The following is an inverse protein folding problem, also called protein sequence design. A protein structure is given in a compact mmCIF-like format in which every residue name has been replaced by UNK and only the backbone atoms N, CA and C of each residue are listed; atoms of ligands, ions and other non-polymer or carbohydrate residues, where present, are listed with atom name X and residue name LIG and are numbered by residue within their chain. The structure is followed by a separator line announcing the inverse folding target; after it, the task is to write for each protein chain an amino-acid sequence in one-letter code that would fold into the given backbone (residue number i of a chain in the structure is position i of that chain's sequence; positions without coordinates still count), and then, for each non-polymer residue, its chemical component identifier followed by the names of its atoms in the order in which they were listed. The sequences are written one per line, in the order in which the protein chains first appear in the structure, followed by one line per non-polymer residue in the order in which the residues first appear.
data_IF_838421078271
#
_entry.id   IF_838421078271
#
_cell.length_a   1.000
_cell.length_b   1.000
_cell.length_c   1.000
_cell.angle_alpha   90.00
_cell.angle_beta   90.00
_cell.angle_gamma   90.00
#
_symmetry.space_group_name_H-M   'P 1'
#
loop_
_entity.id
_entity.type
_entity.pdbx_description
1 polymer ?
#
# COMPACT_ATOMS: atom_id res chain seq x y z
N UNK A 1 18.88 18.79 38.78
CA UNK A 1 18.34 18.30 37.33
C UNK A 1 19.37 17.52 36.86
N UNK A 2 18.84 16.21 37.10
CA UNK A 2 19.73 14.81 36.17
C UNK A 2 19.39 15.43 34.91
N UNK A 3 20.51 15.09 34.11
CA UNK A 3 19.99 15.18 32.57
C UNK A 3 20.50 13.76 32.21
N UNK A 4 19.23 13.04 31.65
CA UNK A 4 18.77 11.87 30.77
C UNK A 4 20.23 11.33 30.29
N UNK A 5 21.00 12.34 29.82
CA UNK A 5 22.56 11.78 29.17
C UNK A 5 23.13 11.18 29.86
N UNK A 6 22.95 10.70 31.07
CA UNK A 6 23.92 9.61 32.07
C UNK A 6 23.48 8.52 32.68
N UNK A 7 22.18 8.20 31.96
CA UNK A 7 21.51 6.60 31.90
C UNK A 7 22.15 5.67 31.10
N UNK A 8 22.83 4.29 31.71
CA UNK A 8 23.65 3.31 30.86
C UNK A 8 22.77 2.75 29.61
N UNK A 9 23.23 2.98 28.88
CA UNK A 9 21.78 2.35 27.61
C UNK A 9 22.83 0.92 27.08
N UNK A 10 21.77 -0.12 27.38
CA UNK A 10 22.43 -1.38 26.77
C UNK A 10 21.50 -1.45 24.99
N UNK A 11 22.07 -1.42 23.74
CA UNK A 11 21.20 -1.63 22.52
C UNK A 11 21.42 -3.08 22.04
N UNK A 12 20.94 -3.97 22.02
CA UNK A 12 20.04 -5.11 21.56
C UNK A 12 19.34 -4.95 20.30
N UNK A 13 20.03 -5.62 19.22
CA UNK A 13 18.94 -5.74 17.87
C UNK A 13 18.26 -6.98 17.88
N UNK A 14 17.03 -7.22 17.24
CA UNK A 14 16.26 -8.32 17.29
C UNK A 14 16.11 -7.96 15.59
N UNK A 15 16.44 -9.08 15.17
CA UNK A 15 16.16 -9.65 14.00
C UNK A 15 14.49 -9.93 13.74
N UNK A 16 13.53 -9.25 13.59
CA UNK A 16 12.25 -9.70 12.71
C UNK A 16 11.80 -10.27 11.65
N UNK A 17 10.94 -11.48 11.51
CA UNK A 17 10.50 -11.59 10.62
C UNK A 17 9.08 -11.12 10.43
N UNK A 18 9.17 -9.94 8.90
CA UNK A 18 8.28 -9.70 8.57
C UNK A 18 7.19 -10.35 7.28
N UNK A 19 6.21 -10.47 7.39
CA UNK A 19 5.02 -11.26 6.03
C UNK A 19 4.63 -10.15 5.20
N UNK A 20 5.14 -10.62 4.13
CA UNK A 20 4.26 -9.68 2.15
C UNK A 20 3.44 -11.02 2.17
N UNK A 21 1.72 -10.22 1.78
CA UNK A 21 1.25 -11.17 1.51
C UNK A 21 0.57 -10.75 0.15
N UNK A 22 0.94 -11.95 -1.18
CA UNK A 22 -0.12 -11.60 -2.36
C UNK A 22 -1.05 -12.19 -2.80
N UNK A 23 -2.59 -11.41 -3.01
CA UNK A 23 -3.20 -11.64 -3.27
C UNK A 23 -4.33 -11.52 -4.50
N UNK A 24 -4.66 -12.71 -5.04
CA UNK A 24 -5.38 -12.88 -6.65
C UNK A 24 -6.63 -11.71 -6.44
N UNK A 25 -6.99 -10.73 -7.14
CA UNK A 25 -8.26 -10.05 -7.53
C UNK A 25 -8.80 -10.85 -8.39
N UNK A 26 -8.95 -11.97 -9.07
CA UNK A 26 -9.13 -11.99 -11.00
C UNK A 26 -10.95 -11.90 -10.62
N UNK A 27 -11.43 -12.21 -9.09
CA UNK A 27 -13.15 -12.51 -9.05
C UNK A 27 -13.62 -11.46 -8.87
N UNK A 28 -13.06 -10.58 -8.58
CA UNK A 28 -13.71 -8.92 -8.05
C UNK A 28 -13.24 -8.07 -9.25
N UNK A 29 -13.93 -8.37 -10.62
CA UNK A 29 -14.08 -7.59 -11.49
C UNK A 29 -14.67 -6.22 -11.81
N UNK A 30 -15.45 -6.52 -10.62
CA UNK A 30 -16.24 -5.29 -10.72
C UNK A 30 -15.76 -3.90 -9.90
N UNK A 31 -15.05 -4.09 -8.91
CA UNK A 31 -14.15 -3.58 -8.09
C UNK A 31 -12.89 -3.08 -8.65
N UNK A 32 -12.64 -3.91 -9.44
CA UNK A 32 -11.22 -3.37 -10.17
C UNK A 32 -11.63 -2.45 -11.70
N UNK A 33 -12.74 -2.66 -12.31
CA UNK A 33 -13.34 -1.58 -12.95
C UNK A 33 -13.43 -0.50 -13.05
N UNK A 34 -14.17 -0.71 -11.50
CA UNK A 34 -14.86 0.87 -10.39
C UNK A 34 -13.31 1.83 -10.33
N UNK A 35 -12.05 1.16 -9.62
CA UNK A 35 -11.09 1.61 -9.39
C UNK A 35 -10.25 2.20 -11.03
N UNK A 36 -10.57 1.41 -11.86
CA UNK A 36 -10.08 2.37 -13.06
C UNK A 36 -10.54 3.41 -13.72
N UNK A 37 -11.94 3.27 -13.72
CA UNK A 37 -12.63 4.82 -13.98
C UNK A 37 -12.26 5.57 -12.88
N UNK A 38 -12.40 5.28 -11.32
CA UNK A 38 -11.72 6.49 -10.47
C UNK A 38 -10.84 6.93 -10.81
N UNK A 39 -9.48 6.26 -11.52
CA UNK A 39 -8.18 6.79 -11.81
C UNK A 39 -8.04 7.43 -13.19
N UNK A 40 -8.93 7.35 -14.17
CA UNK A 40 -9.44 8.31 -15.41
C UNK A 40 -10.04 9.79 -15.17
N UNK A 41 -11.43 9.32 -14.12
CA UNK A 41 -11.95 10.57 -13.69
C UNK A 41 -11.16 11.55 -12.23
N UNK A 42 -10.20 11.15 -11.65
CA UNK A 42 -9.44 11.56 -10.96
C UNK A 42 -8.16 12.42 -11.61
N UNK A 43 -7.06 11.75 -12.64
CA UNK A 43 -6.33 12.10 -13.48
C UNK A 43 -7.00 13.22 -14.41
N UNK A 44 -8.28 13.12 -14.50
CA UNK A 44 -9.18 14.22 -15.74
C UNK A 44 -9.48 15.64 -14.46
N UNK A 45 -9.89 15.08 -13.64
CA UNK A 45 -9.94 16.37 -12.72
C UNK A 45 -8.67 16.73 -11.64
N UNK A 46 -8.01 16.12 -11.46
CA UNK A 46 -6.36 16.61 -10.68
C UNK A 46 -5.51 16.26 -11.80
N UNK A 47 -5.01 17.15 -12.97
CA UNK A 47 -4.49 16.50 -13.71
C UNK A 47 -2.74 16.62 -13.31
N UNK A 48 -2.20 17.39 -12.59
CA UNK A 48 -1.07 17.47 -11.76
C UNK A 48 -0.94 16.39 -10.81
N UNK A 49 0.31 15.94 -11.26
CA UNK A 49 0.64 14.65 -10.19
C UNK A 49 1.60 15.55 -8.91
N UNK A 50 1.12 14.86 -7.77
CA UNK A 50 0.95 14.90 -6.29
C UNK A 50 2.73 14.91 -6.02
N UNK A 51 3.37 15.85 -5.84
CA UNK A 51 4.89 15.90 -5.48
C UNK A 51 4.97 14.64 -4.53
N UNK A 52 5.65 13.49 -4.41
CA UNK A 52 6.05 12.60 -3.30
C UNK A 52 7.77 12.35 -3.44
N UNK A 53 8.17 11.08 -2.77
CA UNK A 53 9.12 10.14 -3.31
C UNK A 53 8.85 9.47 -4.11
N UNK A 54 8.09 9.01 -5.16
CA UNK A 54 7.30 8.57 -5.97
C UNK A 54 7.02 9.43 -6.94
N UNK A 55 8.67 9.13 -8.33
CA UNK A 55 8.41 9.53 -9.22
C UNK A 55 7.80 8.80 -10.13
N UNK A 56 6.60 9.27 -10.74
CA UNK A 56 5.63 8.66 -11.36
C UNK A 56 5.04 9.70 -12.15
N UNK A 57 4.67 9.22 -13.79
CA UNK A 57 4.04 10.25 -14.85
C UNK A 57 2.78 10.59 -14.52
N UNK A 58 1.44 10.02 -13.43
CA UNK A 58 1.18 10.80 -12.93
C UNK A 58 1.04 9.86 -11.48
N UNK A 59 0.44 10.97 -10.30
CA UNK A 59 -0.20 10.62 -9.27
C UNK A 59 -0.82 11.46 -8.32
N UNK A 60 -2.44 10.69 -8.13
CA UNK A 60 -3.11 11.45 -7.71
C UNK A 60 -3.27 12.08 -5.77
N UNK A 61 -4.04 13.31 -5.65
CA UNK A 61 -3.81 13.40 -4.11
C UNK A 61 -4.05 12.32 -3.16
N UNK A 62 -3.23 12.18 -1.90
CA UNK A 62 -3.40 11.52 -1.25
C UNK A 62 -4.73 10.87 -0.44
N UNK A 63 -5.78 11.55 -0.51
CA UNK A 63 -6.77 11.04 0.14
C UNK A 63 -8.24 11.24 -1.18
N UNK A 64 -7.19 10.36 -2.48
CA UNK A 64 -8.58 9.89 -3.50
C UNK A 64 -9.60 9.23 -3.49
N UNK A 65 -10.09 8.72 -1.84
CA UNK A 65 -10.75 7.83 -1.43
C UNK A 65 -11.92 8.69 -0.78
N UNK A 66 -11.21 10.49 -0.08
CA UNK A 66 -12.81 11.63 -0.42
C UNK A 66 -12.94 12.12 -1.39
N UNK A 67 -12.27 11.76 -2.93
CA UNK A 67 -12.78 12.74 -3.84
C UNK A 67 -13.58 12.13 -4.96
N UNK A 68 -13.94 10.75 -4.74
CA UNK A 68 -14.18 9.73 -5.57
C UNK A 68 -15.38 8.29 -4.73
N UNK A 69 -16.34 8.03 -4.81
CA UNK A 69 -16.62 6.67 -3.91
C UNK A 69 -16.57 5.83 -5.04
N UNK A 70 -16.13 5.56 -6.42
CA UNK A 70 -16.05 4.83 -7.01
C UNK A 70 -14.43 4.25 -6.82
N UNK A 71 -14.01 3.96 -5.51
CA UNK A 71 -12.95 3.53 -4.50
C UNK A 71 -13.34 3.09 -3.72
N UNK A 72 -14.64 3.36 -3.66
CA UNK A 72 -14.93 2.70 -2.13
C UNK A 72 -15.14 1.19 -1.64
N UNK A 73 -15.67 0.75 -2.96
CA UNK A 73 -15.58 -0.82 -3.30
C UNK A 73 -14.69 -1.84 -3.11
N UNK A 74 -13.65 -1.27 -3.99
CA UNK A 74 -12.35 -1.57 -3.86
C UNK A 74 -11.31 -1.47 -2.38
N UNK A 75 -12.08 -0.37 -1.69
CA UNK A 75 -10.89 -0.60 -0.11
C UNK A 75 -11.89 -1.15 0.55
N UNK A 76 -13.17 -1.42 0.67
CA UNK A 76 -13.73 -2.76 1.60
C UNK A 76 -13.35 -3.96 1.06
N UNK A 77 -12.84 -4.40 0.23
CA UNK A 77 -12.90 -5.73 -0.67
C UNK A 77 -11.36 -5.69 0.11
N UNK A 78 -10.33 -4.82 -0.19
CA UNK A 78 -9.13 -4.94 0.80
C UNK A 78 -8.96 -5.09 2.42
N UNK A 79 -10.07 -4.03 2.89
CA UNK A 79 -10.08 -4.04 4.19
C UNK A 79 -10.50 -5.83 4.51
N UNK A 80 -11.69 -5.90 4.29
CA UNK A 80 -11.89 -7.26 4.76
C UNK A 80 -10.53 -8.33 4.24
N UNK A 81 -10.16 -8.16 3.50
CA UNK A 81 -9.08 -9.27 2.83
C UNK A 81 -7.79 -9.07 3.95
N UNK A 82 -7.26 -8.18 4.35
CA UNK A 82 -6.61 -7.90 5.12
C UNK A 82 -6.90 -7.85 6.91
N UNK A 83 -8.15 -7.83 7.10
CA UNK A 83 -8.71 -8.39 8.08
C UNK A 83 -8.99 -10.02 8.26
N UNK A 84 -9.03 -10.92 7.25
CA UNK A 84 -8.85 -12.67 7.17
C UNK A 84 -7.34 -12.96 7.18
N UNK A 85 -6.45 -11.84 6.77
CA UNK A 85 -4.72 -12.33 6.49
C UNK A 85 -4.37 -12.03 7.83
N UNK A 86 -5.12 -11.18 8.73
CA UNK A 86 -4.00 -10.38 9.56
C UNK A 86 -3.60 -11.42 10.91
N UNK A 87 -3.52 -12.51 10.80
CA UNK A 87 -3.40 -13.82 11.70
C UNK A 87 -1.56 -14.04 11.02
N UNK A 88 -1.34 -13.49 9.67
CA UNK A 88 -0.23 -13.93 9.21
C UNK A 88 0.79 -12.74 9.67
N UNK A 89 -0.03 -11.61 10.00
CA UNK A 89 0.95 -10.76 10.51
C UNK A 89 1.28 -11.00 12.25
N UNK A 90 0.05 -11.26 12.55
CA UNK A 90 0.16 -10.78 14.42
C UNK A 90 -0.14 -12.20 15.32
N UNK A 91 -0.25 -13.00 14.69
CA UNK A 91 -0.47 -14.56 15.43
C UNK A 91 -1.58 -14.61 15.89
N UNK A 92 -2.58 -13.29 16.12
CA UNK A 92 -4.07 -13.73 16.31
C UNK A 92 -4.91 -12.49 15.19
N UNK A 93 -6.32 -13.43 14.86
CA UNK A 93 -7.25 -12.09 14.44
C UNK A 93 -7.73 -11.04 14.95
N UNK A 94 -7.25 -10.04 13.81
CA UNK A 94 -7.93 -8.79 14.67
C UNK A 94 -8.84 -8.49 15.27
N UNK A 95 -10.35 -9.42 14.57
CA UNK A 95 -11.29 -9.33 14.89
C UNK A 95 -11.86 -9.78 16.11
N UNK A 96 -11.14 -10.82 16.79
CA UNK A 96 -10.94 -11.72 17.76
C UNK A 96 -10.15 -10.48 18.97
N UNK A 97 -9.60 -9.60 18.15
CA UNK A 97 -8.66 -8.53 19.35
C UNK A 97 -9.65 -7.08 19.45
N UNK A 98 -10.71 -7.37 19.16
CA UNK A 98 -11.68 -6.60 18.93
C UNK A 98 -11.07 -4.84 18.10
N UNK A 99 -10.37 -5.18 16.66
CA UNK A 99 -10.13 -3.87 15.72
C UNK A 99 -10.48 -4.50 14.77
N UNK A 100 -11.04 -2.83 13.71
CA UNK A 100 -11.07 -3.36 12.45
C UNK A 100 -10.30 -2.18 11.81
N UNK A 101 -10.35 -1.88 10.42
CA UNK A 101 -9.89 -1.01 9.54
C UNK A 101 -10.06 0.37 8.92
N UNK A 102 -9.42 0.89 9.20
CA UNK A 102 -10.02 2.79 8.91
C UNK A 102 -8.85 2.82 7.91
N UNK A 103 -9.12 3.77 6.79
CA UNK A 103 -8.04 4.33 5.81
C UNK A 103 -7.43 5.34 6.28
N UNK A 104 -6.03 5.73 6.08
CA UNK A 104 -5.29 6.61 6.37
C UNK A 104 -5.26 7.38 4.86
N UNK A 105 -4.59 6.52 4.13
CA UNK A 105 -4.16 7.50 2.93
C UNK A 105 -4.90 6.57 1.78
N UNK A 106 -5.16 6.99 0.49
CA UNK A 106 -5.54 6.25 -0.49
C UNK A 106 -5.11 7.15 -1.76
N UNK A 107 -4.36 6.42 -2.95
CA UNK A 107 -3.92 7.56 -4.11
C UNK A 107 -3.56 5.98 -5.41
N UNK A 108 -3.79 6.97 -6.25
CA UNK A 108 -3.07 6.11 -7.65
C UNK A 108 -2.40 6.73 -8.00
N UNK A 109 -1.48 5.55 -8.96
CA UNK A 109 0.16 5.85 -9.33
C UNK A 109 0.17 5.14 -10.98
N UNK A 110 0.42 6.52 -12.18
CA UNK A 110 0.28 5.51 -13.44
C UNK A 110 1.69 5.98 -13.34
N UNK A 111 2.98 4.70 -13.83
CA UNK A 111 4.33 4.84 -14.06
C UNK A 111 4.15 4.36 -15.67
N UNK A 112 5.37 5.24 -16.08
CA UNK A 112 5.89 4.82 -17.69
C UNK A 112 7.28 4.40 -17.88
N UNK A 113 7.96 4.22 -19.01
CA UNK A 113 9.31 3.86 -18.28
C UNK A 113 9.69 4.90 -18.05
N UNK A 114 10.86 4.81 -17.31
CA UNK A 114 12.00 5.28 -16.42
C UNK A 114 11.21 6.35 -15.29
N UNK A 115 10.27 5.68 -15.06
CA UNK A 115 9.53 6.16 -13.67
C UNK A 115 10.15 5.01 -12.46
N UNK A 116 9.87 5.73 -11.40
CA UNK A 116 10.49 4.40 -10.34
C UNK A 116 9.78 5.58 -8.58
N UNK A 117 10.45 4.33 -7.37
CA UNK A 117 9.96 5.03 -6.45
C UNK A 117 11.33 4.76 -5.22
N UNK A 118 11.78 6.00 -4.83
CA UNK A 118 12.47 5.88 -3.49
C UNK A 118 12.59 4.93 -2.61
N UNK A 119 13.17 4.82 -2.02
CA UNK A 119 13.25 3.35 -0.96
C UNK A 119 12.38 4.43 0.16
N UNK A 120 10.95 4.26 1.05
CA UNK A 120 10.64 4.83 1.55
C UNK A 120 9.55 3.57 2.81
N UNK A 121 8.79 4.21 3.68
CA UNK A 121 7.62 3.11 4.46
C UNK A 121 6.38 4.13 4.78
N UNK A 122 5.67 3.32 4.63
CA UNK A 122 4.41 4.20 5.54
C UNK A 122 3.87 4.00 7.02
N UNK A 123 4.65 4.39 7.77
CA UNK A 123 4.48 4.44 9.06
C UNK A 123 3.67 5.41 9.29
N UNK A 124 3.00 5.95 10.02
CA UNK A 124 2.56 5.19 11.05
C UNK A 124 1.40 3.97 10.52
N UNK A 125 1.37 4.05 10.05
CA UNK A 125 -0.08 2.98 9.13
C UNK A 125 0.37 1.48 9.39
N UNK A 126 -0.71 0.88 9.98
CA UNK A 126 -0.36 -0.61 10.61
C UNK A 126 -0.41 -1.18 9.46
N UNK A 127 -0.94 -1.40 7.87
CA UNK A 127 -0.67 -2.30 7.25
C UNK A 127 -0.82 -1.09 5.76
N UNK A 128 0.27 -1.03 4.63
CA UNK A 128 0.00 -0.76 3.41
C UNK A 128 -0.35 -1.89 2.20
N UNK A 129 -0.99 -1.66 1.22
CA UNK A 129 -1.21 -2.34 0.67
C UNK A 129 -1.08 -2.03 -0.89
N UNK A 130 -0.91 -2.49 -2.21
CA UNK A 130 -0.30 -1.99 -3.69
C UNK A 130 -1.35 -3.22 -4.43
N UNK A 131 -2.71 -2.63 -4.91
CA UNK A 131 -3.29 -3.31 -6.17
C UNK A 131 -2.62 -2.69 -7.01
N UNK A 132 -2.80 -3.71 -7.84
CA UNK A 132 -1.91 -3.16 -9.52
C UNK A 132 -3.05 -3.82 -10.56
N UNK A 133 -4.12 -2.55 -11.06
CA UNK A 133 -5.15 -2.56 -11.93
C UNK A 133 -4.53 -2.68 -13.21
N UNK A 134 -3.47 -2.74 -14.12
CA UNK A 134 -3.18 -3.02 -15.00
C UNK A 134 -1.63 -2.64 -15.06
N UNK A 135 -0.99 -3.73 -16.10
CA UNK A 135 0.46 -3.98 -15.63
C UNK A 135 1.13 -4.61 -16.47
N UNK A 136 2.25 -4.08 -17.49
CA UNK A 136 2.99 -4.59 -18.62
C UNK A 136 3.53 -5.30 -18.38
N UNK A 137 4.32 -6.48 -19.24
CA UNK A 137 5.07 -7.46 -18.86
C UNK A 137 6.42 -7.26 -18.50
N UNK A 138 7.05 -5.57 -18.85
CA UNK A 138 8.41 -5.02 -18.52
C UNK A 138 8.18 -4.69 -17.24
N UNK A 139 7.16 -4.47 -16.39
CA UNK A 139 7.03 -3.59 -14.99
C UNK A 139 7.84 -3.85 -14.04
N UNK A 140 8.67 -3.04 -13.48
CA UNK A 140 9.55 -3.50 -12.64
C UNK A 140 9.24 -3.88 -11.31
N UNK A 141 9.63 -5.13 -10.27
CA UNK A 141 9.08 -5.45 -9.17
C UNK A 141 9.28 -4.30 -8.13
N UNK A 142 8.46 -4.54 -7.12
CA UNK A 142 8.38 -3.74 -5.83
C UNK A 142 9.40 -4.92 -4.89
N UNK A 143 10.19 -4.23 -4.25
CA UNK A 143 11.19 -4.37 -3.60
C UNK A 143 11.58 -4.34 -2.07
N UNK A 144 11.49 -5.22 -1.22
CA UNK A 144 11.64 -5.39 0.24
C UNK A 144 12.61 -5.39 0.92
N UNK A 145 12.94 -4.37 1.60
CA UNK A 145 14.02 -4.24 1.98
C UNK A 145 15.36 -4.46 1.50
N UNK A 146 15.71 -4.70 0.48
CA UNK A 146 16.67 -4.65 -0.80
C UNK A 146 17.17 -6.38 -1.07
N UNK A 147 15.90 -7.21 -0.74
CA UNK A 147 15.70 -8.47 -0.84
C UNK A 147 14.91 -9.53 -1.30
N UNK A 148 13.57 -8.98 -1.11
CA UNK A 148 12.46 -9.77 -2.13
C UNK A 148 11.85 -8.82 -3.13
N UNK A 149 12.03 -9.54 -3.94
CA UNK A 149 11.63 -9.09 -5.38
C UNK A 149 10.53 -9.76 -5.45
N UNK A 150 9.14 -8.47 -5.66
CA UNK A 150 7.71 -9.06 -5.53
C UNK A 150 7.33 -8.29 -7.41
N UNK A 151 7.27 -9.56 -8.70
CA UNK A 151 6.44 -9.23 -10.02
C UNK A 151 5.30 -8.80 -9.42
N UNK A 152 5.06 -7.86 -10.38
CA UNK A 152 3.57 -7.15 -10.51
C UNK A 152 2.82 -7.65 -11.83
N UNK A 153 1.77 -8.10 -11.59
CA UNK A 153 0.49 -9.08 -12.14
C UNK A 153 -0.61 -8.09 -11.75
N UNK A 154 -1.19 -7.75 -12.76
CA UNK A 154 -2.47 -7.38 -13.37
C UNK A 154 -3.54 -7.88 -12.49
N UNK A 155 -4.73 -7.20 -11.69
CA UNK A 155 -5.40 -8.15 -11.19
C UNK A 155 -5.17 -8.76 -9.76
N UNK A 156 -4.01 -8.05 -8.97
CA UNK A 156 -3.79 -8.70 -7.63
C UNK A 156 -3.15 -7.49 -7.03
N UNK A 157 -2.73 -8.26 -5.76
CA UNK A 157 -2.43 -6.84 -4.60
C UNK A 157 -1.39 -7.67 -3.67
N UNK A 158 -0.34 -6.78 -3.06
CA UNK A 158 0.51 -6.85 -1.66
C UNK A 158 0.09 -6.29 -1.06
N UNK A 159 0.34 -6.93 0.45
CA UNK A 159 -0.53 -5.97 1.67
C UNK A 159 1.14 -6.69 2.27
N UNK A 160 1.61 -5.74 3.15
CA UNK A 160 2.86 -5.63 4.15
C UNK A 160 2.74 -4.40 5.42
N UNK A 161 3.16 -5.31 6.25
CA UNK A 161 3.16 -4.11 7.17
C UNK A 161 3.67 -2.45 6.96
N UNK A 162 2.84 -1.36 7.38
CA UNK A 162 3.00 0.09 6.83
C UNK A 162 4.29 0.22 7.34
N UNK A 163 5.34 -0.39 8.14
CA UNK A 163 6.48 -0.22 8.23
C UNK A 163 8.30 -1.00 7.34
N UNK A 164 7.17 -1.35 6.88
CA UNK A 164 8.29 -2.20 6.06
C UNK A 164 8.91 -1.32 4.55
N UNK A 165 10.19 -0.84 4.94
CA UNK A 165 10.91 -0.46 3.88
C UNK A 165 10.34 -1.06 2.25
N UNK A 166 10.55 -0.36 1.66
CA UNK A 166 10.43 -0.72 0.22
C UNK A 166 10.64 0.33 -0.80
N UNK A 167 11.02 -0.42 -1.89
CA UNK A 167 11.21 0.88 -3.30
C UNK A 167 10.94 0.08 -4.94
N UNK A 168 10.92 0.84 -5.71
CA UNK A 168 10.70 0.17 -7.01
C UNK A 168 11.56 1.23 -8.03
N UNK A 169 12.37 -0.05 -8.28
CA UNK A 169 13.41 0.36 -9.44
C UNK A 169 12.77 1.08 -10.74
N UNK A 170 13.45 2.21 -11.89
CA UNK A 170 13.29 2.67 -12.46
C UNK A 170 12.67 1.36 -13.74
N UNK A 171 11.53 1.82 -13.75
CA UNK A 171 10.91 0.52 -14.54
C UNK A 171 10.60 0.82 -15.99
N UNK A 172 10.63 -0.35 -17.24
CA UNK A 172 10.88 -0.39 -18.46
C UNK A 172 8.98 -0.36 -19.05
N UNK A 173 8.10 -0.24 -18.21
CA UNK A 173 6.94 -1.08 -18.58
C UNK A 173 6.05 -0.56 -17.33
N UNK A 174 4.88 0.10 -18.31
CA UNK A 174 3.93 0.83 -17.49
C UNK A 174 2.88 -0.21 -16.51
N UNK A 175 2.34 0.56 -15.48
CA UNK A 175 1.84 -0.05 -14.48
C UNK A 175 1.12 1.25 -13.94
N UNK A 176 -0.47 0.41 -13.92
CA UNK A 176 -1.28 1.30 -12.98
C UNK A 176 -1.72 0.51 -11.60
N UNK A 177 -1.57 1.64 -10.57
CA UNK A 177 -1.52 0.57 -9.02
C UNK A 177 -2.81 1.46 -8.01
N UNK A 178 -3.32 1.30 -7.38
CA UNK A 178 -3.95 1.89 -6.23
C UNK A 178 -3.34 1.66 -4.98
N UNK A 179 -2.55 2.30 -4.61
CA UNK A 179 -2.00 2.15 -2.89
C UNK A 179 -3.16 2.45 -1.65
N UNK A 180 -2.99 1.73 -1.13
CA UNK A 180 -3.88 2.00 -0.04
C UNK A 180 -3.47 1.73 1.80
N UNK A 181 -3.19 2.77 2.24
CA UNK A 181 -2.88 2.47 3.82
C UNK A 181 -3.85 2.29 4.76
N UNK A 182 -4.02 1.73 5.77
CA UNK A 182 -4.71 1.22 7.04
C UNK A 182 -4.26 1.12 7.71
N UNK A 183 -5.02 1.74 9.32
CA UNK A 183 -5.01 2.08 10.13
C UNK A 183 -5.75 1.34 11.64
N UNK A 184 -5.50 0.07 12.13
CA UNK A 184 -6.25 -0.30 12.95
C UNK A 184 -6.95 0.71 14.16
N UNK A 185 -8.47 0.76 14.23
CA UNK A 185 -9.13 1.64 15.04
C UNK A 185 -9.81 0.20 16.01
N UNK A 186 -10.45 0.36 17.52
CA UNK A 186 -11.06 -0.41 18.01
C UNK A 186 -12.82 -0.14 17.37
N UNK A 187 -12.94 -1.49 17.32
CA UNK A 187 -14.50 -1.36 17.26
C UNK A 187 -15.30 -1.90 18.24
N UNK A 188 -15.41 -0.62 18.51
CA UNK A 188 -16.65 -0.12 20.00
C UNK A 188 -18.29 -0.75 18.98
N UNK A 189 -18.45 -1.55 19.92
CA UNK A 189 -19.84 -1.99 19.44
C UNK A 189 -20.77 -0.05 20.40
#
# INVERSE_FOLDING_TARGET
MSTIDSLPMDQFKVMTEMSVVGLSLLEFSTELDLAREAVTDLRSVHPESTPSNVIATYMSPWKSHLLTDKLAPLINLMSDLIMKISVDFYTRDLAELNFRLAVADCWCAIYEAGDYSGLHHHFPSDFASVVYLDVDDHASPIVFSNSLELHPKSATAVVFPGMLEHHVPPTSGRRVIIAINFIKIPAFN
#
